data_IF_127123187991
#
_entry.id   IF_127123187991
#
_cell.length_a   1.000
_cell.length_b   1.000
_cell.length_c   1.000
_cell.angle_alpha   90.00
_cell.angle_beta   90.00
_cell.angle_gamma   90.00
#
_symmetry.space_group_name_H-M   'P 1'
#
loop_
_entity.id
_entity.type
_entity.pdbx_description
1 polymer ?
#
# COMPACT_ATOMS: atom_id res chain seq x y z
N UNK A 1 8.46 -19.44 -25.80
CA UNK A 1 7.76 -18.31 -26.00
C UNK A 1 8.45 -17.68 -26.67
N UNK A 2 9.64 -17.25 -26.57
CA UNK A 2 10.21 -15.88 -27.30
C UNK A 2 10.27 -15.97 -28.48
N UNK A 3 10.00 -16.79 -29.43
CA UNK A 3 10.23 -16.41 -31.05
C UNK A 3 8.94 -16.30 -31.76
N UNK A 4 7.90 -16.74 -30.46
CA UNK A 4 6.39 -15.91 -30.51
C UNK A 4 5.84 -14.83 -30.24
N UNK A 5 6.37 -14.43 -29.05
CA UNK A 5 6.14 -13.31 -28.60
C UNK A 5 6.98 -12.16 -29.47
N UNK A 6 8.23 -13.03 -29.83
CA UNK A 6 9.03 -11.98 -30.70
C UNK A 6 8.76 -10.68 -31.66
N UNK A 7 7.63 -11.05 -33.20
CA UNK A 7 7.31 -10.54 -33.50
C UNK A 7 6.21 -9.41 -32.84
N UNK A 8 5.54 -9.39 -31.58
CA UNK A 8 4.47 -8.59 -31.08
C UNK A 8 5.59 -7.53 -30.34
N UNK A 9 6.46 -7.63 -29.82
CA UNK A 9 7.57 -7.18 -28.96
C UNK A 9 8.03 -6.35 -29.60
N UNK A 10 8.21 -6.95 -30.82
CA UNK A 10 9.53 -5.96 -31.97
C UNK A 10 8.61 -4.72 -33.11
N UNK A 11 7.39 -5.27 -32.88
CA UNK A 11 6.67 -4.56 -33.78
C UNK A 11 6.27 -3.09 -32.29
N UNK A 12 6.21 -3.16 -31.63
CA UNK A 12 5.73 -2.45 -30.27
C UNK A 12 6.93 -1.70 -29.77
N UNK A 13 8.09 -2.29 -29.87
CA UNK A 13 9.18 -1.45 -29.92
C UNK A 13 9.71 -0.58 -30.42
N UNK A 14 9.55 -0.54 -31.71
CA UNK A 14 9.51 0.44 -33.22
C UNK A 14 8.47 1.60 -32.65
N UNK A 15 7.66 1.20 -31.85
CA UNK A 15 6.90 2.54 -31.52
C UNK A 15 7.44 3.75 -31.09
N UNK A 16 7.22 5.57 -31.54
CA UNK A 16 7.65 5.83 -30.96
C UNK A 16 7.65 6.51 -29.24
N UNK A 17 6.23 5.92 -28.78
CA UNK A 17 5.86 5.94 -27.39
C UNK A 17 6.40 4.62 -26.40
N UNK A 18 6.86 4.04 -26.65
CA UNK A 18 7.33 2.95 -26.41
C UNK A 18 8.96 3.07 -25.67
N UNK A 19 8.97 3.89 -24.27
CA UNK A 19 9.68 3.34 -23.34
C UNK A 19 10.87 2.49 -23.03
N UNK A 20 9.83 1.08 -22.80
CA UNK A 20 10.86 -0.08 -22.28
C UNK A 20 9.94 -1.35 -22.50
N UNK A 21 10.48 -2.66 -22.21
CA UNK A 21 9.84 -3.42 -22.75
C UNK A 21 10.29 -4.73 -21.66
N UNK A 22 10.02 -5.54 -21.16
CA UNK A 22 10.36 -6.57 -20.39
C UNK A 22 9.72 -8.21 -20.84
N UNK A 23 10.38 -9.47 -20.57
CA UNK A 23 9.51 -10.29 -20.24
C UNK A 23 10.19 -10.88 -19.43
N UNK A 24 9.41 -11.39 -18.74
CA UNK A 24 9.03 -12.16 -17.71
C UNK A 24 8.38 -13.83 -17.50
N UNK A 25 9.32 -14.32 -17.34
CA UNK A 25 8.90 -15.98 -17.55
C UNK A 25 8.46 -16.65 -16.17
N UNK A 26 7.72 -17.44 -16.30
CA UNK A 26 6.84 -18.29 -14.99
C UNK A 26 7.93 -19.14 -14.56
N UNK A 27 8.92 -18.23 -13.23
CA UNK A 27 9.66 -19.45 -11.89
C UNK A 27 8.47 -20.37 -11.28
N UNK A 28 9.04 -21.49 -11.35
CA UNK A 28 8.46 -22.87 -10.84
C UNK A 28 8.82 -22.56 -9.45
N UNK A 29 10.15 -22.11 -8.89
CA UNK A 29 10.14 -22.33 -7.69
C UNK A 29 10.19 -20.61 -6.59
N UNK A 30 9.32 -20.25 -7.44
CA UNK A 30 9.31 -18.41 -6.78
C UNK A 30 8.04 -18.25 -6.87
N UNK A 31 7.82 -17.07 -5.66
CA UNK A 31 5.99 -16.75 -5.34
C UNK A 31 5.25 -16.40 -7.07
N UNK A 32 4.56 -16.71 -7.12
CA UNK A 32 4.12 -16.83 -8.53
C UNK A 32 3.37 -15.10 -8.94
N UNK A 33 4.07 -14.22 -9.83
CA UNK A 33 4.16 -13.02 -10.11
C UNK A 33 3.47 -12.86 -11.51
N UNK A 34 3.17 -13.96 -11.75
CA UNK A 34 2.63 -14.48 -13.41
C UNK A 34 1.15 -14.50 -13.37
N UNK A 35 0.48 -14.43 -12.39
CA UNK A 35 -0.63 -15.15 -12.32
C UNK A 35 -0.50 -16.12 -13.22
N UNK A 36 -0.34 -17.64 -13.32
CA UNK A 36 -0.20 -18.46 -13.89
C UNK A 36 0.47 -18.33 -15.04
N UNK A 37 0.23 -17.30 -15.61
CA UNK A 37 0.96 -17.14 -17.23
C UNK A 37 2.12 -17.69 -17.36
N UNK A 38 2.32 -18.56 -17.77
CA UNK A 38 4.19 -19.23 -18.36
C UNK A 38 5.12 -17.93 -19.17
N UNK A 39 4.67 -16.95 -19.51
CA UNK A 39 5.30 -15.52 -19.86
C UNK A 39 4.25 -14.39 -19.67
N UNK A 40 4.77 -13.52 -19.00
CA UNK A 40 4.31 -12.35 -19.30
C UNK A 40 5.05 -10.71 -20.05
N UNK A 41 4.88 -10.20 -21.07
CA UNK A 41 5.02 -9.19 -21.73
C UNK A 41 4.44 -7.86 -20.85
N UNK A 42 5.62 -7.28 -20.34
CA UNK A 42 5.59 -5.58 -19.71
C UNK A 42 5.90 -4.69 -20.89
N UNK A 43 4.72 -3.79 -21.35
CA UNK A 43 5.49 -2.81 -22.25
C UNK A 43 5.31 -1.20 -21.71
N UNK A 44 5.82 -0.71 -21.21
CA UNK A 44 5.97 1.01 -21.02
C UNK A 44 6.01 1.84 -21.50
N UNK A 45 4.99 2.86 -22.28
CA UNK A 45 5.03 3.35 -22.66
C UNK A 45 4.73 5.03 -22.10
N UNK A 46 5.47 6.15 -22.95
CA UNK A 46 5.11 7.58 -22.18
C UNK A 46 3.49 7.84 -22.08
N UNK A 47 2.85 7.53 -22.91
CA UNK A 47 1.68 8.12 -22.97
C UNK A 47 0.36 6.95 -23.66
N UNK A 48 -0.49 6.99 -23.78
CA UNK A 48 -1.92 5.92 -24.11
C UNK A 48 -2.78 6.41 -23.79
N UNK A 49 -4.15 6.21 -24.71
CA UNK A 49 -5.66 6.24 -24.11
C UNK A 49 -5.68 5.76 -23.16
N UNK A 50 -5.44 4.45 -22.78
CA UNK A 50 -5.80 3.99 -21.48
C UNK A 50 -4.62 3.67 -20.86
N UNK A 51 -4.37 4.14 -19.42
CA UNK A 51 -3.46 3.84 -18.21
C UNK A 51 -3.06 2.78 -18.33
N UNK A 52 -3.52 1.50 -18.51
CA UNK A 52 -3.09 0.63 -18.68
C UNK A 52 -4.05 -0.34 -19.88
N UNK A 53 -3.35 -0.92 -20.27
CA UNK A 53 -4.55 -2.45 -21.40
C UNK A 53 -3.71 -3.33 -21.55
N UNK A 54 -4.54 -4.59 -21.13
CA UNK A 54 -3.87 -5.67 -21.17
C UNK A 54 -4.48 -7.11 -22.19
N UNK A 55 -4.04 -7.61 -22.92
CA UNK A 55 -4.00 -8.59 -23.82
C UNK A 55 -3.78 -10.16 -23.25
N UNK A 56 -4.84 -11.51 -23.12
CA UNK A 56 -3.97 -12.48 -23.52
C UNK A 56 -4.02 -13.57 -24.59
N UNK A 57 -3.14 -14.28 -24.55
CA UNK A 57 -2.95 -15.50 -25.46
C UNK A 57 -2.50 -16.71 -25.45
N UNK A 58 -2.99 -17.38 -26.30
CA UNK A 58 -2.74 -19.21 -25.96
C UNK A 58 -1.96 -19.48 -27.46
N UNK A 59 -0.78 -20.35 -26.75
CA UNK A 59 -0.34 -20.89 -27.98
C UNK A 59 0.15 -22.42 -27.53
N UNK A 60 -0.35 -23.21 -28.27
CA UNK A 60 0.75 -25.04 -27.92
C UNK A 60 0.10 -25.31 -26.49
N UNK A 61 -1.26 -24.95 -26.07
CA UNK A 61 -1.30 -25.17 -24.42
C UNK A 61 -0.57 -24.05 -23.56
N UNK A 62 0.17 -23.24 -23.78
CA UNK A 62 0.85 -22.24 -23.28
C UNK A 62 0.02 -21.21 -23.36
N UNK A 63 0.45 -19.77 -21.94
CA UNK A 63 -0.60 -18.68 -21.92
C UNK A 63 0.55 -17.68 -21.89
N UNK A 64 0.57 -16.44 -22.46
CA UNK A 64 1.23 -15.29 -22.09
C UNK A 64 0.47 -14.19 -22.06
N UNK A 65 0.66 -13.31 -21.63
CA UNK A 65 -0.33 -11.70 -20.89
C UNK A 65 0.84 -10.96 -21.51
N UNK A 66 0.24 -9.77 -22.09
CA UNK A 66 0.81 -8.97 -22.86
C UNK A 66 0.27 -7.42 -22.03
N UNK A 67 0.88 -6.41 -21.04
CA UNK A 67 0.64 -5.41 -20.05
C UNK A 67 1.10 -4.14 -20.52
N UNK A 68 0.16 -3.70 -21.53
CA UNK A 68 0.92 -2.14 -22.05
C UNK A 68 0.40 -0.94 -20.73
N UNK A 69 1.48 -0.12 -19.87
CA UNK A 69 1.01 0.74 -19.03
C UNK A 69 1.94 1.84 -19.04
N UNK A 70 1.37 2.83 -18.93
CA UNK A 70 1.60 4.34 -19.32
C UNK A 70 2.84 4.56 -17.98
N UNK A 71 4.10 5.34 -18.21
CA UNK A 71 4.43 5.82 -17.33
C UNK A 71 3.75 6.25 -15.71
N UNK A 72 3.22 7.25 -16.16
CA UNK A 72 2.36 7.81 -15.08
C UNK A 72 1.43 6.85 -14.19
N UNK A 73 0.96 5.47 -14.48
CA UNK A 73 0.72 4.37 -14.40
C UNK A 73 1.60 3.39 -13.18
N UNK A 74 2.54 3.84 -14.05
CA UNK A 74 3.69 2.70 -13.53
C UNK A 74 4.17 3.55 -12.42
N UNK A 75 4.40 4.66 -12.37
CA UNK A 75 4.82 5.54 -11.27
C UNK A 75 4.01 5.65 -10.17
N UNK A 76 2.58 5.89 -10.52
CA UNK A 76 1.67 5.20 -9.16
C UNK A 76 1.92 4.26 -8.64
N UNK A 77 1.34 3.39 -9.84
CA UNK A 77 1.93 1.70 -8.77
C UNK A 77 3.33 1.64 -7.98
N UNK A 78 4.50 2.46 -8.30
CA UNK A 78 5.52 2.09 -7.42
C UNK A 78 5.71 3.30 -6.20
N UNK A 79 4.94 3.87 -6.28
CA UNK A 79 4.58 5.01 -4.94
C UNK A 79 3.67 4.50 -4.59
N UNK A 80 2.03 4.14 -4.75
CA UNK A 80 1.34 3.48 -3.73
C UNK A 80 1.75 1.92 -3.54
N UNK A 81 2.86 1.43 -4.28
CA UNK A 81 3.04 0.17 -3.88
C UNK A 81 1.67 -0.97 -4.06
N UNK A 82 0.15 -0.60 -4.88
CA UNK A 82 -0.67 -1.16 -5.65
C UNK A 82 -0.63 -1.98 -6.27
N UNK A 83 0.33 -2.51 -7.31
CA UNK A 83 0.48 -3.45 -7.49
C UNK A 83 2.10 -4.17 -7.52
N UNK A 84 1.96 -5.43 -6.41
CA UNK A 84 3.35 -5.60 -6.03
C UNK A 84 4.21 -6.38 -7.25
N UNK A 85 3.72 -6.80 -8.35
CA UNK A 85 3.93 -7.94 -9.30
C UNK A 85 5.17 -7.29 -10.11
N UNK A 86 4.52 -5.50 -9.88
CA UNK A 86 5.64 -4.71 -11.23
C UNK A 86 6.94 -4.84 -10.41
N UNK A 87 7.36 -5.00 -8.87
CA UNK A 87 8.50 -5.10 -8.47
C UNK A 87 9.13 -6.39 -9.01
N UNK A 88 8.65 -7.18 -8.94
CA UNK A 88 9.24 -8.57 -9.14
C UNK A 88 9.20 -8.56 -10.83
N UNK A 89 8.49 -8.14 -11.76
CA UNK A 89 8.45 -7.66 -12.93
C UNK A 89 10.03 -6.92 -13.49
N UNK A 90 10.39 -5.42 -12.45
CA UNK A 90 11.16 -4.84 -12.86
C UNK A 90 12.01 -5.13 -12.46
N UNK A 91 12.69 -5.82 -11.23
CA UNK A 91 13.61 -6.34 -10.80
C UNK A 91 14.00 -7.86 -11.69
N UNK A 92 13.47 -8.86 -11.40
CA UNK A 92 13.85 -9.81 -12.37
C UNK A 92 13.38 -10.13 -13.57
N UNK A 93 12.90 -9.38 -14.34
CA UNK A 93 12.62 -8.93 -15.70
C UNK A 93 13.74 -9.14 -16.64
N UNK A 94 13.59 -10.02 -17.90
CA UNK A 94 14.66 -9.72 -18.71
C UNK A 94 14.17 -8.84 -19.71
N UNK A 95 14.90 -7.89 -19.37
CA UNK A 95 14.92 -6.46 -20.54
C UNK A 95 15.06 -6.71 -21.80
N UNK A 96 14.13 -6.32 -22.96
CA UNK A 96 14.27 -6.65 -24.21
C UNK A 96 14.15 -5.44 -25.20
N UNK A 97 13.49 -4.25 -24.57
CA UNK A 97 13.98 -3.04 -25.50
C UNK A 97 14.10 -2.06 -24.15
N UNK A 98 15.17 -1.15 -24.02
CA UNK A 98 15.20 -0.19 -23.24
C UNK A 98 15.31 1.07 -24.30
N UNK A 99 14.43 2.40 -23.98
CA UNK A 99 14.56 3.46 -24.57
C UNK A 99 15.61 4.41 -24.17
N UNK A 100 16.63 4.95 -24.45
CA UNK A 100 17.25 6.02 -23.48
C UNK A 100 17.92 5.80 -21.90
N UNK A 101 18.10 4.66 -21.99
CA UNK A 101 18.43 3.61 -20.28
C UNK A 101 16.99 4.07 -19.51
N UNK A 102 16.00 4.21 -19.53
CA UNK A 102 14.49 4.20 -18.90
C UNK A 102 14.21 3.41 -18.13
N UNK A 103 14.46 2.10 -18.20
CA UNK A 103 14.61 0.87 -17.25
C UNK A 103 15.55 0.88 -16.57
N UNK A 104 16.72 1.60 -16.73
CA UNK A 104 18.13 1.41 -16.19
C UNK A 104 17.96 2.25 -14.95
N UNK A 105 17.64 3.61 -15.50
CA UNK A 105 16.90 4.74 -14.34
C UNK A 105 16.08 4.36 -13.23
N UNK A 106 14.94 3.90 -14.01
CA UNK A 106 14.03 3.46 -12.71
C UNK A 106 14.09 2.11 -11.80
N UNK A 107 15.25 1.73 -12.34
CA UNK A 107 15.72 0.18 -11.59
C UNK A 107 16.49 1.20 -10.22
N UNK A 108 17.21 2.27 -10.54
CA UNK A 108 17.99 2.53 -9.53
C UNK A 108 17.59 3.78 -8.44
N UNK A 109 16.51 3.69 -9.07
CA UNK A 109 15.57 5.14 -8.30
C UNK A 109 14.50 4.53 -7.79
N UNK A 110 14.21 3.05 -8.11
CA UNK A 110 13.60 1.72 -7.07
C UNK A 110 14.49 1.49 -6.01
N UNK A 111 16.11 1.53 -6.06
CA UNK A 111 16.99 1.25 -5.15
C UNK A 111 16.85 2.04 -3.74
N UNK A 112 16.43 4.04 -3.75
CA UNK A 112 16.74 4.75 -3.73
C UNK A 112 15.25 4.92 -2.98
N UNK A 113 14.83 3.94 -1.83
CA UNK A 113 13.49 4.59 -1.64
C UNK A 113 13.09 5.96 -0.83
N UNK A 114 12.18 6.65 -1.64
CA UNK A 114 12.70 8.12 -1.94
C UNK A 114 11.81 8.46 -0.59
N UNK A 115 12.14 9.63 0.30
CA UNK A 115 11.49 10.45 1.70
C UNK A 115 10.28 10.76 1.93
N UNK A 116 10.12 11.23 1.01
CA UNK A 116 8.85 11.60 0.50
C UNK A 116 7.42 10.84 0.03
N UNK A 117 7.83 9.77 -0.91
CA UNK A 117 7.10 8.47 -0.76
C UNK A 117 7.00 7.80 0.07
N UNK A 118 7.62 7.76 0.83
CA UNK A 118 8.05 6.87 1.81
C UNK A 118 6.77 7.28 3.51
N UNK A 119 6.89 8.62 3.39
CA UNK A 119 5.79 9.28 3.96
C UNK A 119 4.66 8.87 3.23
N UNK A 120 3.83 9.63 2.01
CA UNK A 120 2.79 8.82 1.58
C UNK A 120 2.23 7.27 1.86
N UNK A 121 3.26 6.31 1.67
CA UNK A 121 3.37 4.70 2.04
C UNK A 121 3.06 4.58 3.55
N UNK A 122 3.86 5.28 4.09
CA UNK A 122 3.18 5.01 6.00
C UNK A 122 2.43 5.47 6.46
N UNK A 123 1.45 6.56 5.91
CA UNK A 123 0.28 7.33 6.30
C UNK A 123 -0.88 6.28 5.51
N UNK A 124 -0.78 5.49 4.53
CA UNK A 124 -1.51 5.18 3.97
C UNK A 124 -1.45 3.47 4.71
N UNK A 125 -0.66 2.67 5.28
CA UNK A 125 -0.42 1.48 6.21
C UNK A 125 -1.02 1.98 7.07
N UNK A 126 -0.68 3.34 7.75
CA UNK A 126 -0.89 3.60 9.28
C UNK A 126 -3.24 3.78 9.25
N UNK A 127 -3.47 4.22 8.25
CA UNK A 127 -5.00 4.49 8.06
C UNK A 127 -5.53 2.63 7.77
N UNK A 128 -4.86 1.88 7.49
CA UNK A 128 -5.21 0.69 7.20
C UNK A 128 -5.61 0.17 8.27
N UNK A 129 -4.07 0.40 8.83
CA UNK A 129 -4.00 -0.49 10.23
C UNK A 129 -4.69 -0.17 11.21
N UNK A 130 -5.20 1.72 11.36
CA UNK A 130 -6.29 2.06 12.35
C UNK A 130 -7.30 0.99 11.95
N UNK A 131 -7.98 1.32 11.07
CA UNK A 131 -9.07 0.48 10.60
C UNK A 131 -9.39 -0.82 10.92
N UNK A 132 -8.65 -1.62 10.84
CA UNK A 132 -8.55 -3.45 10.87
C UNK A 132 -8.32 -3.37 12.60
N UNK A 133 -7.31 -2.39 12.96
CA UNK A 133 -7.69 -2.42 14.46
C UNK A 133 -8.46 -2.15 15.93
N UNK A 134 -9.52 -1.06 15.45
CA UNK A 134 -11.19 -0.60 15.68
C UNK A 134 -11.84 -1.00 15.28
N UNK A 135 -11.97 -2.28 13.83
CA UNK A 135 -13.21 -3.11 13.54
C UNK A 135 -13.25 -3.84 14.41
N UNK A 136 -11.64 -4.51 14.60
CA UNK A 136 -11.38 -6.04 15.59
C UNK A 136 -11.69 -5.51 16.99
N UNK A 137 -11.12 -4.47 17.21
CA UNK A 137 -11.64 -4.16 18.78
C UNK A 137 -13.49 -4.08 18.93
N UNK A 138 -14.50 -3.56 18.03
CA UNK A 138 -15.40 -3.52 18.31
C UNK A 138 -15.90 -4.89 17.98
N UNK A 139 -15.75 -5.77 16.94
CA UNK A 139 -15.77 -7.47 17.00
C UNK A 139 -15.95 -7.88 18.62
N UNK A 140 -14.43 -8.04 19.32
CA UNK A 140 -13.97 -8.39 20.20
C UNK A 140 -15.20 -8.25 21.23
N UNK A 141 -15.19 -6.77 21.87
CA UNK A 141 -16.06 -6.18 22.72
C UNK A 141 -17.41 -6.34 22.72
N UNK A 142 -18.01 -6.96 21.56
CA UNK A 142 -19.06 -8.03 21.36
C UNK A 142 -19.12 -9.21 21.46
N UNK A 143 -18.20 -9.50 21.51
CA UNK A 143 -17.65 -11.10 21.61
C UNK A 143 -17.77 -12.39 20.24
N UNK A 144 -17.39 -11.43 19.26
CA UNK A 144 -17.59 -11.81 18.08
C UNK A 144 -15.89 -12.56 17.93
N UNK A 145 -15.52 -13.15 18.42
CA UNK A 145 -13.90 -13.22 18.86
C UNK A 145 -13.37 -13.90 17.23
N UNK A 146 -14.10 -14.72 16.50
CA UNK A 146 -13.70 -15.09 15.17
C UNK A 146 -13.78 -14.02 14.07
N UNK A 147 -14.37 -13.12 14.16
CA UNK A 147 -14.65 -12.00 13.58
C UNK A 147 -12.91 -11.17 13.86
N UNK A 148 -13.37 -11.10 15.06
CA UNK A 148 -12.02 -9.94 16.11
C UNK A 148 -10.91 -10.66 15.56
N UNK A 149 -10.34 -12.30 15.27
CA UNK A 149 -9.31 -12.33 15.05
C UNK A 149 -8.66 -12.24 13.72
N UNK A 150 -9.73 -12.22 11.93
CA UNK A 150 -8.87 -11.89 11.20
C UNK A 150 -8.97 -10.72 11.17
N UNK A 151 -9.59 -9.69 11.94
CA UNK A 151 -9.14 -8.23 11.96
C UNK A 151 -7.90 -7.87 11.91
N UNK A 152 -7.87 -9.20 13.59
CA UNK A 152 -6.13 -8.90 14.54
C UNK A 152 -4.97 -9.09 13.41
N UNK A 153 -5.16 -10.32 12.69
CA UNK A 153 -4.19 -10.77 11.66
C UNK A 153 -4.17 -9.71 10.80
N UNK A 154 -4.82 -8.72 10.00
CA UNK A 154 -4.92 -7.84 8.91
C UNK A 154 -4.04 -6.56 9.61
N UNK A 155 -4.85 -6.66 10.80
CA UNK A 155 -3.71 -5.54 11.59
C UNK A 155 -2.42 -5.40 11.68
N UNK A 156 -2.16 -6.41 12.37
CA UNK A 156 -0.50 -7.13 12.30
C UNK A 156 0.13 -7.30 11.14
N UNK A 157 -0.73 -7.44 10.08
CA UNK A 157 -0.18 -7.57 9.03
C UNK A 157 0.55 -5.98 8.34
N UNK A 158 -0.25 -4.86 8.43
CA UNK A 158 -0.16 -3.66 8.36
C UNK A 158 0.77 -2.77 9.41
N UNK A 159 0.69 -3.70 10.59
CA UNK A 159 1.57 -3.03 11.80
C UNK A 159 3.07 -3.57 10.75
N UNK A 160 3.41 -4.73 10.48
CA UNK A 160 4.31 -5.75 9.98
C UNK A 160 4.83 -4.84 8.91
N UNK A 161 4.12 -4.24 7.72
CA UNK A 161 4.62 -3.56 6.78
C UNK A 161 4.63 -2.17 7.28
N UNK A 162 3.97 -1.64 8.03
CA UNK A 162 4.91 0.01 8.25
C UNK A 162 5.75 -0.29 8.84
N UNK A 163 6.47 -1.00 9.95
CA UNK A 163 8.06 -1.05 10.33
C UNK A 163 8.83 -1.51 9.36
N UNK A 164 8.83 -2.01 8.28
CA UNK A 164 9.53 -2.52 7.32
C UNK A 164 9.57 -0.65 6.42
N UNK A 165 8.68 -0.24 6.14
CA UNK A 165 8.48 1.05 5.50
C UNK A 165 9.21 2.42 6.38
N UNK A 166 9.09 2.02 7.80
CA UNK A 166 9.74 3.12 8.61
C UNK A 166 11.43 2.85 8.54
N UNK A 167 11.52 1.85 8.63
CA UNK A 167 13.40 1.30 8.67
C UNK A 167 13.64 1.59 6.78
N UNK A 168 12.70 1.90 6.30
CA UNK A 168 13.26 2.40 4.96
C UNK A 168 13.36 1.44 3.51
N UNK A 169 12.67 0.14 3.56
CA UNK A 169 12.69 -0.96 3.41
C UNK A 169 11.17 -1.03 2.46
N UNK A 170 11.03 -1.68 1.25
CA UNK A 170 9.88 -1.88 0.73
C UNK A 170 9.07 -3.37 0.97
N UNK A 171 7.95 -3.50 1.45
CA UNK A 171 7.60 -4.37 2.39
C UNK A 171 7.37 -5.71 0.85
N UNK A 172 8.06 -6.63 1.20
CA UNK A 172 7.69 -7.98 0.22
C UNK A 172 6.50 -8.23 0.57
N UNK A 173 6.26 -9.74 -0.46
CA UNK A 173 5.27 -10.47 -0.17
C UNK A 173 5.58 -11.55 0.84
N UNK A 174 6.82 -11.20 1.29
CA UNK A 174 7.31 -12.52 2.39
C UNK A 174 7.53 -11.22 3.97
N UNK A 175 6.76 -10.33 4.09
CA UNK A 175 6.63 -9.49 4.96
C UNK A 175 7.43 -10.02 6.30
N UNK A 176 6.94 -10.93 6.96
CA UNK A 176 7.36 -11.52 7.76
C UNK A 176 8.40 -12.16 8.38
N UNK A 177 9.35 -12.21 7.47
CA UNK A 177 10.60 -12.39 6.93
C UNK A 177 11.77 -11.16 7.36
N UNK A 178 11.25 -10.02 6.56
CA UNK A 178 11.83 -8.90 6.85
C UNK A 178 11.45 -8.55 8.31
N UNK A 179 10.27 -8.29 8.74
CA UNK A 179 9.69 -8.00 10.41
C UNK A 179 10.67 -8.92 11.48
N UNK A 180 11.36 -10.33 10.87
CA UNK A 180 11.65 -10.78 12.10
C UNK A 180 13.05 -10.93 12.30
N UNK A 181 13.64 -9.56 11.47
CA UNK A 181 15.21 -9.04 11.34
C UNK A 181 15.08 -7.75 11.97
N UNK A 182 13.93 -7.06 11.21
CA UNK A 182 13.82 -5.62 11.47
C UNK A 182 13.06 -5.42 12.87
N UNK A 183 12.16 -6.08 13.35
CA UNK A 183 11.30 -5.76 14.84
C UNK A 183 10.83 -7.10 15.31
N UNK A 184 11.52 -7.85 15.92
CA UNK A 184 11.12 -8.89 16.16
C UNK A 184 9.91 -9.20 17.56
N UNK A 185 9.50 -8.44 18.08
CA UNK A 185 9.00 -7.94 19.11
C UNK A 185 7.48 -8.14 17.78
N UNK A 186 7.24 -7.22 17.13
CA UNK A 186 6.01 -7.40 16.03
C UNK A 186 5.86 -9.14 15.71
N UNK A 187 6.58 -9.49 14.88
CA UNK A 187 6.95 -11.08 14.49
C UNK A 187 6.45 -11.93 15.83
N UNK A 188 7.29 -11.80 16.95
CA UNK A 188 6.72 -12.79 18.62
C UNK A 188 4.97 -12.71 18.73
N UNK A 189 3.99 -11.35 18.46
CA UNK A 189 2.55 -10.66 18.57
C UNK A 189 2.32 -11.95 17.48
N UNK A 190 2.34 -12.14 16.26
CA UNK A 190 1.71 -12.66 15.26
C UNK A 190 2.00 -14.24 15.66
N UNK A 191 3.30 -14.58 16.52
CA UNK A 191 3.33 -16.14 16.36
C UNK A 191 2.49 -16.24 17.51
N UNK A 192 2.19 -15.79 18.93
CA UNK A 192 1.61 -16.04 20.14
C UNK A 192 0.37 -16.24 19.11
N UNK A 193 -0.30 -15.15 18.86
CA UNK A 193 -1.69 -15.13 18.60
C UNK A 193 -2.17 -16.90 17.63
N UNK A 194 -0.50 -17.47 17.15
CA UNK A 194 -0.97 -18.09 16.17
C UNK A 194 -0.85 -19.83 17.12
N UNK A 195 0.34 -19.18 18.18
CA UNK A 195 0.64 -20.61 18.98
C UNK A 195 0.64 -20.95 20.08
N UNK A 196 0.49 -20.09 20.76
CA UNK A 196 -0.26 -19.91 22.24
C UNK A 196 -1.35 -20.85 22.03
N UNK A 197 -1.48 -21.86 23.24
CA UNK A 197 -2.31 -22.67 24.23
C UNK A 197 -3.54 -22.14 24.46
N UNK A 198 -3.63 -20.95 25.12
CA UNK A 198 -4.65 -19.95 25.59
C UNK A 198 -6.15 -20.07 24.54
N UNK A 199 -7.36 -20.08 25.28
CA UNK A 199 -8.40 -19.86 24.61
C UNK A 199 -8.37 -18.44 23.45
N UNK A 200 -8.90 -18.52 22.96
CA UNK A 200 -9.26 -16.92 21.53
C UNK A 200 -9.33 -16.01 22.25
N UNK A 201 -10.39 -15.91 22.90
CA UNK A 201 -11.00 -14.41 23.84
C UNK A 201 -9.35 -13.86 24.48
N UNK A 202 -8.73 -15.12 25.54
CA UNK A 202 -7.22 -14.25 26.03
C UNK A 202 -6.28 -13.73 24.81
N UNK A 203 -6.00 -14.33 23.18
CA UNK A 203 -4.82 -14.18 22.87
C UNK A 203 -5.16 -12.87 22.49
N UNK A 204 -6.55 -12.67 21.96
CA UNK A 204 -7.13 -11.65 20.91
C UNK A 204 -6.77 -10.58 22.25
N UNK A 205 -7.28 -10.05 23.55
CA UNK A 205 -7.21 -9.62 24.91
C UNK A 205 -5.67 -8.96 24.43
N UNK A 206 -4.44 -9.92 24.98
CA UNK A 206 -3.29 -9.46 24.67
C UNK A 206 -2.62 -9.11 24.23
N UNK A 207 -3.38 -9.41 22.67
CA UNK A 207 -2.50 -9.11 21.09
C UNK A 207 -3.52 -7.83 20.75
N UNK A 208 -4.84 -7.10 21.63
CA UNK A 208 -5.14 -5.76 21.47
C UNK A 208 -4.28 -4.73 21.98
N UNK A 209 -4.09 -5.19 23.39
CA UNK A 209 -3.15 -4.45 24.66
C UNK A 209 -1.41 -4.32 23.89
N UNK A 210 -1.06 -4.95 23.48
CA UNK A 210 0.38 -4.90 22.82
C UNK A 210 0.33 -4.08 21.39
N UNK A 211 -1.11 -4.40 21.02
CA UNK A 211 -1.14 -3.38 19.52
C UNK A 211 -1.17 -1.90 19.76
N UNK A 212 -1.98 -1.47 20.99
CA UNK A 212 -2.58 -0.44 21.06
C UNK A 212 -1.13 0.13 21.32
N UNK A 213 -0.57 -0.02 22.30
CA UNK A 213 1.01 0.57 22.29
C UNK A 213 1.81 0.79 21.33
N UNK A 214 1.92 -0.41 20.29
CA UNK A 214 2.40 0.18 18.84
C UNK A 214 1.99 0.32 18.10
N UNK A 215 0.52 0.72 18.35
CA UNK A 215 -0.04 1.72 16.97
C UNK A 215 0.13 3.07 17.77
N UNK A 216 -0.07 3.48 19.26
CA UNK A 216 0.08 4.58 19.33
C UNK A 216 1.64 5.14 19.20
N UNK A 217 2.93 4.43 19.37
CA UNK A 217 4.08 4.57 19.29
C UNK A 217 4.60 5.54 18.05
N UNK A 218 4.13 5.09 17.02
CA UNK A 218 4.28 5.11 15.50
C UNK A 218 3.15 6.21 14.95
N UNK A 219 2.01 6.57 15.78
CA UNK A 219 0.98 7.40 15.32
C UNK A 219 1.68 8.60 14.49
N UNK A 220 2.61 8.94 15.62
CA UNK A 220 3.43 10.67 14.74
C UNK A 220 4.01 10.11 13.33
N UNK A 221 4.88 9.28 12.97
CA UNK A 221 5.77 8.81 11.94
C UNK A 221 4.40 8.33 10.51
N UNK A 222 3.39 7.55 11.56
CA UNK A 222 2.80 7.42 10.48
C UNK A 222 1.66 8.12 9.99
N UNK A 223 1.36 9.60 10.45
CA UNK A 223 0.72 10.51 9.95
C UNK A 223 1.44 11.67 9.27
N UNK A 224 2.78 11.56 9.56
CA UNK A 224 3.41 12.60 9.44
C UNK A 224 2.75 13.16 7.79
N UNK A 225 2.87 12.63 6.86
CA UNK A 225 2.24 12.86 5.53
C UNK A 225 0.63 13.53 5.44
N UNK A 226 -0.19 13.03 6.53
CA UNK A 226 -1.08 13.69 6.73
C UNK A 226 -1.37 15.18 7.21
N UNK A 227 -0.48 15.43 8.99
CA UNK A 227 -0.40 16.09 9.28
C UNK A 227 0.65 17.28 8.15
N UNK A 228 1.89 17.15 7.43
CA UNK A 228 1.76 17.71 6.41
C UNK A 228 1.29 18.59 5.69
N UNK A 229 0.22 18.11 5.16
CA UNK A 229 -0.88 18.39 4.05
C UNK A 229 -1.98 18.95 5.01
N UNK A 230 -2.33 18.58 5.61
CA UNK A 230 -3.27 19.58 6.81
C UNK A 230 -2.89 20.83 7.03
N UNK A 231 -1.43 20.71 7.83
CA UNK A 231 -1.01 22.30 7.91
C UNK A 231 -0.82 23.42 7.00
N UNK A 232 -1.39 22.88 5.64
CA UNK A 232 -1.36 23.76 4.55
C UNK A 232 -2.71 24.85 4.85
N UNK A 233 -3.36 24.36 5.02
CA UNK A 233 -5.04 25.61 5.28
C UNK A 233 -5.37 24.94 7.23
N UNK A 234 -5.81 26.61 7.30
CA UNK A 234 -6.34 26.37 8.55
C UNK A 234 -7.58 25.42 9.39
N UNK A 235 -8.30 25.06 8.34
CA UNK A 235 -9.29 24.59 8.50
C UNK A 235 -9.88 23.65 6.94
N UNK A 236 -10.26 21.84 7.05
CA UNK A 236 -10.52 21.15 6.11
C UNK A 236 -11.68 20.85 6.37
N UNK A 237 -12.81 20.69 5.33
CA UNK A 237 -13.92 20.16 5.24
C UNK A 237 -13.71 18.26 5.09
N UNK A 238 -14.62 17.53 5.06
CA UNK A 238 -14.42 16.11 5.13
C UNK A 238 -14.16 16.14 3.36
N UNK A 239 -15.35 16.76 2.59
CA UNK A 239 -14.97 16.66 1.31
C UNK A 239 -13.71 17.42 0.62
N UNK A 240 -13.19 18.40 1.36
CA UNK A 240 -11.76 18.65 0.98
C UNK A 240 -10.92 18.01 0.97
N UNK A 241 -10.99 16.99 2.00
CA UNK A 241 -9.72 15.62 1.93
C UNK A 241 -9.98 14.31 1.01
N UNK A 242 -10.88 14.30 0.49
CA UNK A 242 -11.07 13.13 -0.09
C UNK A 242 -11.41 13.52 -1.72
N UNK A 243 -11.02 15.00 -2.00
CA UNK A 243 -10.78 16.17 -3.33
C UNK A 243 -9.67 16.25 -3.62
N UNK A 244 -8.91 16.07 -2.73
CA UNK A 244 -7.25 16.29 -2.68
C UNK A 244 -6.41 15.48 -3.39
N UNK A 245 -5.52 15.85 -4.25
CA UNK A 245 -4.81 15.26 -5.02
C UNK A 245 -3.91 14.58 -3.83
N UNK A 246 -3.47 14.78 -3.00
CA UNK A 246 -2.49 14.06 -1.65
C UNK A 246 -2.72 13.17 -0.91
N UNK A 247 -4.31 13.78 -0.64
CA UNK A 247 -5.25 12.99 0.60
C UNK A 247 -6.11 12.11 -0.19
N UNK A 248 -6.79 12.15 -1.73
CA UNK A 248 -7.46 11.18 -2.24
C UNK A 248 -7.68 9.74 -2.01
N UNK A 249 -6.40 9.33 -1.90
CA UNK A 249 -5.56 7.97 -1.48
C UNK A 249 -5.84 7.40 -0.26
N UNK A 250 -6.39 8.37 0.69
CA UNK A 250 -6.57 7.97 2.17
C UNK A 250 -8.21 7.36 2.32
N UNK A 251 -9.23 8.44 1.33
CA UNK A 251 -10.34 8.50 1.30
C UNK A 251 -11.12 6.88 1.67
N UNK A 252 -10.66 6.29 1.39
CA UNK A 252 -11.76 4.59 2.26
C UNK A 252 -11.23 4.58 3.38
N UNK A 253 -10.23 4.78 4.21
CA UNK A 253 -9.81 4.81 5.64
C UNK A 253 -9.77 6.25 6.27
N UNK A 254 -10.28 6.91 5.30
CA UNK A 254 -10.10 8.42 6.52
C UNK A 254 -10.98 8.80 7.39
N UNK A 255 -12.11 8.64 7.26
CA UNK A 255 -13.21 8.91 8.28
C UNK A 255 -12.38 7.82 9.71
N UNK A 256 -12.50 6.98 9.55
CA UNK A 256 -12.24 5.90 10.72
C UNK A 256 -10.63 6.53 11.52
N UNK A 257 -10.01 6.82 10.39
CA UNK A 257 -8.55 7.48 10.96
C UNK A 257 -8.79 8.73 11.49
N UNK A 258 -9.10 9.54 10.72
CA UNK A 258 -9.75 11.06 11.81
C UNK A 258 -10.67 10.93 13.21
N UNK A 259 -11.55 10.00 13.13
CA UNK A 259 -11.70 9.97 14.49
C UNK A 259 -10.96 9.38 15.42
N UNK A 260 -10.06 8.13 15.46
CA UNK A 260 -9.11 7.69 15.74
C UNK A 260 -7.68 9.35 16.24
N UNK A 261 -7.44 10.07 15.28
CA UNK A 261 -6.55 11.36 15.51
C UNK A 261 -7.48 12.08 16.38
N UNK A 262 -8.66 12.34 16.42
CA UNK A 262 -9.17 13.20 17.35
C UNK A 262 -9.09 12.88 19.04
N UNK A 263 -9.56 11.24 18.86
CA UNK A 263 -9.21 11.05 20.42
C UNK A 263 -8.21 10.80 20.67
N UNK A 264 -7.01 10.73 19.85
CA UNK A 264 -5.71 10.97 20.78
C UNK A 264 -5.12 12.53 20.25
N UNK A 265 -5.76 13.50 20.37
CA UNK A 265 -5.51 14.85 20.32
C UNK A 265 -4.73 15.18 18.79
N UNK A 266 -4.53 14.72 18.16
CA UNK A 266 -3.86 15.29 16.97
C UNK A 266 -4.65 16.13 16.04
N UNK A 267 -5.97 15.71 15.57
CA UNK A 267 -7.05 16.64 14.99
C UNK A 267 -8.13 17.09 16.25
N UNK A 268 -8.04 18.57 15.83
CA UNK A 268 -9.49 19.33 16.46
C UNK A 268 -10.52 19.53 15.46
N UNK A 269 -11.87 19.51 16.59
CA UNK A 269 -13.21 19.52 15.14
C UNK A 269 -13.18 20.96 15.81
N UNK A 270 -13.78 21.70 14.56
CA UNK A 270 -14.65 23.01 15.18
C UNK A 270 -15.81 22.89 14.47
N UNK A 271 -17.17 22.71 15.15
CA UNK A 271 -18.78 22.78 14.98
C UNK A 271 -19.17 23.97 14.62
N UNK A 272 -19.09 23.90 13.08
CA UNK A 272 -20.10 25.24 12.51
C UNK A 272 -21.53 25.07 11.60
N UNK A 273 -22.21 25.56 12.68
CA UNK A 273 -24.01 25.64 12.61
C UNK A 273 -24.29 25.76 10.88
N UNK A 274 -25.44 24.66 10.97
CA UNK A 274 -26.04 24.52 9.61
C UNK A 274 -27.18 25.67 9.92
N UNK A 275 -28.06 25.47 9.13
CA UNK A 275 -29.18 26.20 8.94
C UNK A 275 -30.80 25.07 9.68
N UNK A 276 -30.02 23.97 10.04
CA UNK A 276 -30.94 23.13 10.61
C UNK A 276 -30.22 23.31 12.27
N UNK A 277 -31.61 23.95 12.66
CA UNK A 277 -31.07 24.12 14.41
C UNK A 277 -30.66 22.71 15.27
N UNK A 278 -29.30 22.86 15.18
CA UNK A 278 -28.35 21.91 16.27
C UNK A 278 -28.01 20.91 15.48
N UNK A 279 -28.38 21.24 14.62
CA UNK A 279 -27.02 20.42 13.19
C UNK A 279 -25.85 21.04 13.22
N UNK A 280 -24.43 20.22 13.18
CA UNK A 280 -23.39 21.13 13.38
C UNK A 280 -22.25 20.72 11.52
N UNK A 281 -21.76 21.64 10.79
CA UNK A 281 -21.01 21.14 9.83
C UNK A 281 -19.77 20.88 10.91
N UNK A 282 -18.78 19.80 10.86
CA UNK A 282 -17.80 19.37 11.67
C UNK A 282 -16.94 20.33 10.41
N UNK A 283 -15.79 20.86 11.01
CA UNK A 283 -14.28 21.17 10.14
C UNK A 283 -13.40 20.68 11.16
N UNK A 284 -12.20 20.44 10.16
CA UNK A 284 -11.05 19.28 10.88
C UNK A 284 -9.83 20.02 10.82
N UNK A 285 -9.02 20.59 12.13
CA UNK A 285 -7.60 21.17 11.59
C UNK A 285 -6.78 20.16 12.99
N UNK A 286 -5.22 20.46 12.50
CA UNK A 286 -4.32 19.58 13.46
C UNK A 286 -4.49 20.59 14.65
N UNK A 287 -3.82 19.71 15.70
CA UNK A 287 -3.77 20.09 17.04
C UNK A 287 -2.71 21.05 17.30
N UNK A 288 -2.37 22.11 17.41
CA UNK A 288 -1.51 23.12 17.81
C UNK A 288 -0.36 22.14 18.58
N UNK A 289 1.09 22.42 18.68
CA UNK A 289 2.01 21.57 19.77
C UNK A 289 1.72 22.80 21.10
N UNK A 290 0.63 21.88 22.14
CA UNK A 290 1.06 23.10 23.12
C UNK A 290 2.78 22.76 23.57
N UNK A 291 2.86 23.99 23.54
CA UNK A 291 4.44 24.33 23.52
C UNK A 291 4.63 24.12 25.51
#
# INVERSE_FOLDING_TARGET
>A
MEGILRPIYQERASHPNTLGVLTIEKNQHSIPTTDTFDTVLLIIVSEAEQPLFVKHYTYEGKKAALHIVTEKKLREWILLGSNRRIFDWLYNGKVVFDRNEFLAELKEEMKEFPFYGRKIKMGLEFAKLIRRYMDGKAFFENQHYLDAYNHVIHSLHHLARLSVIENGFHPEVTVWNQVKQIEPEIYKLYVELVNSDETMEKRLELLFLASEFLIYSRTKVGIAHLIDVLEEREYWTFNDMITHDELVEYSVDLGILLEYLIDRGFINVKNVETKGQGVFHRYYFVAKKLS
#
